data_IF_265110900298
#
_entry.id   IF_265110900298
#
_cell.length_a   1.000
_cell.length_b   1.000
_cell.length_c   1.000
_cell.angle_alpha   90.00
_cell.angle_beta   90.00
_cell.angle_gamma   90.00
#
_symmetry.space_group_name_H-M   'P 1'
#
loop_
_entity.id
_entity.type
_entity.pdbx_description
1 polymer ?
#
# COMPACT_ATOMS: atom_id res chain seq x y z
N UNK A 1 -32.62 7.16 -68.32
CA UNK A 1 -32.28 5.66 -67.83
C UNK A 1 -31.23 5.16 -68.03
N UNK A 2 -30.44 4.72 -66.94
CA UNK A 2 -29.68 3.66 -67.32
C UNK A 2 -28.10 4.13 -67.48
N UNK A 3 -27.57 4.95 -66.71
CA UNK A 3 -26.35 4.84 -66.47
C UNK A 3 -25.79 3.83 -65.40
N UNK A 4 -24.56 3.15 -66.81
CA UNK A 4 -23.65 1.78 -66.15
C UNK A 4 -23.07 2.59 -64.53
N UNK A 5 -22.21 1.73 -63.75
CA UNK A 5 -21.52 2.13 -63.01
C UNK A 5 -20.61 1.05 -62.58
N UNK A 6 -19.09 0.75 -63.49
CA UNK A 6 -18.43 -0.62 -63.26
C UNK A 6 -17.92 -0.06 -62.15
N UNK A 7 -17.11 -1.14 -61.40
CA UNK A 7 -16.47 -2.15 -60.17
C UNK A 7 -14.97 -1.68 -60.61
N UNK A 8 -14.52 -0.78 -59.99
CA UNK A 8 -12.70 -0.32 -59.99
C UNK A 8 -12.53 -0.50 -58.12
N UNK A 9 -12.16 -1.79 -57.80
CA UNK A 9 -11.50 -1.53 -56.58
C UNK A 9 -9.70 -1.37 -56.75
N UNK A 10 -9.59 -0.36 -56.20
CA UNK A 10 -8.31 -0.59 -56.08
C UNK A 10 -7.71 0.21 -54.59
N UNK A 11 -7.00 -0.21 -53.85
CA UNK A 11 -6.26 -0.10 -52.58
C UNK A 11 -5.66 0.76 -52.40
N UNK A 12 -6.11 1.74 -51.46
CA UNK A 12 -5.26 2.68 -50.37
C UNK A 12 -4.85 2.31 -49.74
N UNK A 13 -4.48 1.52 -49.10
CA UNK A 13 -4.22 0.84 -47.49
C UNK A 13 -3.71 2.27 -47.18
N UNK A 14 -4.19 2.77 -46.09
CA UNK A 14 -3.63 3.94 -45.27
C UNK A 14 -2.66 3.21 -43.48
N UNK A 15 -1.41 3.53 -44.26
CA UNK A 15 -0.69 2.60 -42.74
C UNK A 15 -1.12 4.23 -41.44
N UNK A 16 -2.04 3.75 -40.90
CA UNK A 16 -2.32 4.52 -39.79
C UNK A 16 -1.77 3.63 -38.72
N UNK A 17 -1.60 4.73 -37.51
CA UNK A 17 -0.36 3.48 -36.30
C UNK A 17 -1.78 3.48 -35.40
N UNK A 18 -1.51 2.11 -35.00
CA UNK A 18 -2.63 1.15 -34.55
C UNK A 18 -2.58 2.02 -33.18
N UNK A 19 -3.36 3.25 -32.66
CA UNK A 19 -3.43 3.54 -31.22
C UNK A 19 -4.10 2.43 -30.61
N UNK A 20 -3.46 1.78 -29.99
CA UNK A 20 -3.60 0.47 -28.61
C UNK A 20 -4.88 1.13 -27.90
N UNK A 21 -5.89 0.98 -28.22
CA UNK A 21 -6.96 1.42 -27.17
C UNK A 21 -6.87 0.47 -25.81
N UNK A 22 -6.24 1.07 -25.16
CA UNK A 22 -5.72 0.98 -23.24
C UNK A 22 -7.66 0.52 -22.74
N UNK A 23 -7.83 -0.96 -22.72
CA UNK A 23 -8.29 -2.19 -22.23
C UNK A 23 -8.79 -1.26 -20.72
N UNK A 24 -9.65 -0.48 -20.64
CA UNK A 24 -9.83 -0.07 -19.09
C UNK A 24 -10.71 -1.32 -18.35
N UNK A 25 -10.24 -1.98 -17.89
CA UNK A 25 -10.97 -2.49 -17.05
C UNK A 25 -11.57 -2.03 -16.09
N UNK A 26 -13.49 -1.82 -16.13
CA UNK A 26 -14.17 -0.94 -14.94
C UNK A 26 -14.19 -2.40 -14.01
N UNK A 27 -13.36 -2.43 -12.90
CA UNK A 27 -13.72 -3.12 -11.75
C UNK A 27 -15.46 -2.42 -11.37
N UNK A 28 -16.28 -3.35 -11.38
CA UNK A 28 -17.71 -2.85 -11.19
C UNK A 28 -17.97 -2.19 -10.05
N UNK A 29 -18.51 -1.03 -9.90
CA UNK A 29 -19.68 -0.80 -8.79
C UNK A 29 -19.61 -1.27 -7.12
N UNK A 30 -18.71 -1.61 -6.72
CA UNK A 30 -18.98 -1.22 -4.93
C UNK A 30 -19.31 0.37 -4.97
N UNK A 31 -19.75 0.49 -3.50
CA UNK A 31 -20.45 1.95 -2.94
C UNK A 31 -19.21 2.79 -3.35
N UNK A 32 -18.99 3.75 -4.14
CA UNK A 32 -18.34 4.58 -4.67
C UNK A 32 -18.29 5.84 -3.19
N UNK A 33 -17.25 4.88 -2.47
CA UNK A 33 -17.09 6.62 -1.42
C UNK A 33 -15.95 7.49 -2.24
N UNK A 34 -16.84 8.74 -2.61
CA UNK A 34 -16.09 9.63 -2.96
C UNK A 34 -15.12 10.34 -2.86
N UNK A 35 -14.05 9.80 -2.51
CA UNK A 35 -12.71 10.26 -2.08
C UNK A 35 -11.74 8.58 -2.77
N UNK A 36 -11.36 8.82 -4.10
CA UNK A 36 -10.41 7.58 -4.58
C UNK A 36 -9.37 7.06 -3.38
N UNK A 37 -9.31 5.89 -3.04
CA UNK A 37 -8.21 5.26 -2.86
C UNK A 37 -6.74 5.70 -2.66
N UNK A 38 -6.49 6.34 -1.43
CA UNK A 38 -5.54 6.90 -1.12
C UNK A 38 -4.21 5.97 -1.23
N UNK A 39 -2.87 6.13 -1.83
CA UNK A 39 -1.39 5.05 -2.06
C UNK A 39 -1.01 5.88 -0.81
N UNK A 40 -0.40 4.76 -0.17
CA UNK A 40 0.93 4.83 1.17
C UNK A 40 1.65 4.79 0.68
N UNK A 41 2.63 5.56 0.82
CA UNK A 41 4.41 6.28 0.70
C UNK A 41 4.83 4.96 1.12
N UNK A 42 5.99 4.06 0.23
CA UNK A 42 6.47 2.90 1.25
C UNK A 42 7.90 4.01 1.35
N UNK A 43 8.46 4.52 -0.19
CA UNK A 43 9.69 5.17 0.40
C UNK A 43 9.28 6.32 -0.84
N UNK A 44 10.47 7.06 -0.88
CA UNK A 44 10.43 8.30 -1.90
C UNK A 44 10.35 8.17 -3.33
N UNK A 45 10.24 6.93 -3.50
CA UNK A 45 10.17 6.56 -5.15
C UNK A 45 9.19 5.27 -5.51
N UNK A 46 8.44 4.61 -4.45
CA UNK A 46 7.49 3.94 -4.73
C UNK A 46 6.16 3.79 -3.27
N UNK A 47 5.24 3.58 -4.28
CA UNK A 47 3.95 3.74 -3.51
C UNK A 47 2.93 2.46 -3.57
N UNK A 48 2.31 2.33 -2.78
CA UNK A 48 1.33 1.58 -2.65
C UNK A 48 -0.36 1.86 -2.84
N UNK A 49 -1.23 0.92 -3.57
CA UNK A 49 -1.97 1.57 -3.07
C UNK A 49 -2.62 0.75 -1.98
N UNK A 50 -3.10 1.80 -1.27
CA UNK A 50 -4.58 1.01 0.17
C UNK A 50 -6.00 0.37 -0.62
N UNK A 51 -5.75 -0.66 -0.35
CA UNK A 51 -6.99 -1.55 -0.93
C UNK A 51 -7.67 -1.93 -0.08
N UNK A 52 -7.60 -2.02 1.24
CA UNK A 52 -7.99 -2.82 2.75
C UNK A 52 -9.13 -1.52 3.42
N UNK A 53 -10.26 -1.86 3.41
CA UNK A 53 -11.66 -1.40 3.71
C UNK A 53 -10.87 -1.04 5.57
N UNK A 54 -11.03 -0.03 6.21
CA UNK A 54 -10.68 0.56 7.30
C UNK A 54 -12.01 -0.14 8.60
N UNK A 55 -12.92 -0.43 8.27
CA UNK A 55 -13.92 -1.30 9.02
C UNK A 55 -14.16 -2.48 9.59
N UNK A 56 -13.20 -3.22 8.34
CA UNK A 56 -13.34 -5.05 8.28
C UNK A 56 -12.36 -5.76 9.13
N UNK A 57 -12.27 -6.56 9.81
CA UNK A 57 -11.11 -6.68 10.94
C UNK A 57 -9.83 -7.61 9.76
N UNK A 58 -10.95 -8.16 9.11
CA UNK A 58 -10.25 -9.23 7.76
C UNK A 58 -8.70 -8.47 7.03
N UNK A 59 -9.62 -7.43 6.76
CA UNK A 59 -8.89 -6.63 5.60
C UNK A 59 -7.73 -6.22 6.43
N UNK A 60 -7.26 -5.36 8.02
CA UNK A 60 -6.33 -5.12 8.32
C UNK A 60 -5.34 -6.55 8.62
N UNK A 61 -5.85 -7.82 8.96
CA UNK A 61 -5.27 -9.15 8.74
C UNK A 61 -4.30 -9.20 7.38
N UNK A 62 -4.93 -8.88 6.52
CA UNK A 62 -4.28 -9.73 4.93
C UNK A 62 -3.67 -7.86 4.52
N UNK A 63 -3.82 -7.24 4.93
CA UNK A 63 -2.94 -6.21 4.52
C UNK A 63 -1.33 -5.92 5.47
N UNK A 64 -1.73 -6.50 6.84
CA UNK A 64 -0.31 -6.71 7.33
C UNK A 64 0.04 -8.45 6.82
N UNK A 65 -0.37 -9.27 6.80
CA UNK A 65 -0.01 -10.58 6.43
C UNK A 65 1.24 -9.77 4.93
N UNK A 66 0.37 -9.08 4.18
CA UNK A 66 1.09 -8.81 2.61
C UNK A 66 1.76 -8.45 2.92
N UNK A 67 1.97 -7.13 3.97
CA UNK A 67 3.55 -6.24 4.10
C UNK A 67 4.54 -6.75 4.84
N UNK A 68 3.91 -7.87 5.30
CA UNK A 68 5.39 -8.47 5.82
C UNK A 68 5.54 -9.25 4.73
N UNK A 69 5.67 -10.07 3.40
CA UNK A 69 5.75 -10.08 2.80
C UNK A 69 6.41 -9.37 1.33
N UNK A 70 6.23 -8.74 1.86
CA UNK A 70 6.91 -7.51 0.59
C UNK A 70 7.42 -6.34 0.86
N UNK A 71 7.26 -5.30 2.19
CA UNK A 71 7.13 -4.65 2.34
C UNK A 71 7.59 -4.39 3.70
N UNK A 72 8.31 -5.46 4.40
CA UNK A 72 8.39 -6.20 5.75
C UNK A 72 9.53 -5.01 6.51
N UNK A 73 10.69 -4.00 6.07
CA UNK A 73 11.01 -3.40 6.45
C UNK A 73 10.61 -1.98 6.60
N UNK A 74 9.93 -1.25 6.23
CA UNK A 74 8.97 -0.22 5.76
C UNK A 74 7.46 -0.37 7.19
N UNK A 75 7.24 -1.50 7.88
CA UNK A 75 5.89 -2.06 8.45
C UNK A 75 5.63 -0.92 9.42
N UNK A 76 6.63 -0.50 10.24
CA UNK A 76 5.98 1.08 10.77
C UNK A 76 5.46 2.09 10.17
N UNK A 77 6.23 2.33 9.13
CA UNK A 77 5.59 3.81 7.87
C UNK A 77 4.24 3.59 7.94
N UNK A 78 4.11 1.91 7.04
CA UNK A 78 2.93 1.88 6.59
C UNK A 78 1.51 1.54 7.19
N UNK A 79 2.06 0.99 8.68
CA UNK A 79 0.63 0.55 9.59
C UNK A 79 0.52 2.33 10.48
N UNK A 80 1.39 3.04 10.08
CA UNK A 80 1.19 4.62 10.68
C UNK A 80 -0.02 5.29 9.68
N UNK A 81 0.83 4.66 8.18
CA UNK A 81 -0.20 5.82 7.03
C UNK A 81 -1.61 4.90 7.03
N UNK A 82 -1.99 3.92 7.48
CA UNK A 82 -3.49 3.35 7.23
C UNK A 82 -3.72 3.59 8.92
N UNK A 83 -3.43 3.49 9.78
CA UNK A 83 -3.97 4.43 11.01
C UNK A 83 -4.23 5.90 10.91
N UNK A 84 -3.70 6.72 10.13
CA UNK A 84 -4.46 8.05 9.61
C UNK A 84 -5.17 7.94 9.07
N UNK A 85 -5.27 6.93 8.00
CA UNK A 85 -5.77 6.95 6.80
C UNK A 85 -7.44 6.66 7.15
N UNK A 86 -7.20 5.79 8.21
CA UNK A 86 -8.85 4.96 8.73
C UNK A 86 -9.30 5.61 9.92
N UNK A 87 -8.29 6.57 10.63
CA UNK A 87 -9.06 7.88 11.75
C UNK A 87 -9.46 8.79 10.63
N UNK A 88 -9.00 9.21 9.50
CA UNK A 88 -10.09 10.30 8.83
C UNK A 88 -10.99 9.79 8.69
N UNK A 89 -11.85 8.31 8.55
CA UNK A 89 -12.89 8.21 8.17
C UNK A 89 -13.73 8.08 9.65
N UNK A 90 -13.28 7.76 10.63
CA UNK A 90 -13.89 7.79 12.42
C UNK A 90 -13.64 6.35 12.60
N UNK A 91 -12.74 5.67 11.85
CA UNK A 91 -12.36 4.24 12.36
C UNK A 91 -10.80 4.31 12.93
N UNK A 92 -11.44 3.78 14.89
CA UNK A 92 -10.05 3.95 15.44
C UNK A 92 -10.47 3.21 16.13
N UNK A 93 -9.32 2.29 16.29
CA UNK A 93 -9.29 1.02 17.79
C UNK A 93 -8.41 0.11 17.57
N UNK A 94 -7.57 0.00 18.91
CA UNK A 94 -6.72 -0.84 18.91
C UNK A 94 -6.65 -2.32 18.75
N UNK A 95 -7.82 -2.85 18.28
CA UNK A 95 -7.99 -4.12 17.86
C UNK A 95 -8.13 -4.07 16.22
N UNK A 96 -7.74 -3.16 15.25
CA UNK A 96 -7.73 -3.25 14.11
C UNK A 96 -5.98 -3.03 13.87
N UNK A 97 -5.65 -2.17 14.68
CA UNK A 97 -3.71 -2.79 14.87
C UNK A 97 -3.30 -3.95 15.25
N UNK A 98 -4.00 -4.17 16.07
CA UNK A 98 -3.94 -5.45 16.80
C UNK A 98 -4.05 -7.29 15.50
N UNK A 99 -4.95 -6.75 14.88
CA UNK A 99 -5.16 -7.65 13.82
C UNK A 99 -4.68 -7.35 12.22
N UNK A 100 -4.41 -6.16 12.48
CA UNK A 100 -2.96 -6.31 11.13
C UNK A 100 -1.45 -6.42 11.53
N UNK A 101 -0.98 -5.97 12.89
CA UNK A 101 0.12 -6.89 13.51
C UNK A 101 -0.18 -8.46 13.65
N UNK A 102 -1.12 -8.83 13.78
CA UNK A 102 -1.31 -10.50 13.93
C UNK A 102 -0.66 -11.51 12.31
N UNK A 103 -1.64 -10.14 11.19
CA UNK A 103 -1.21 -10.83 9.96
C UNK A 103 0.12 -10.68 9.88
N UNK A 104 1.08 -9.21 9.57
CA UNK A 104 2.19 -9.20 10.04
C UNK A 104 3.37 -10.31 10.58
N UNK A 105 3.22 -11.02 11.74
CA UNK A 105 3.60 -11.71 12.34
C UNK A 105 3.32 -13.01 11.41
N UNK A 106 2.22 -13.58 11.10
CA UNK A 106 1.97 -14.65 10.41
C UNK A 106 2.65 -15.49 9.51
N UNK A 107 2.67 -13.77 8.69
CA UNK A 107 3.78 -13.81 7.14
C UNK A 107 4.84 -13.59 7.51
N UNK A 108 5.41 -13.80 9.04
CA UNK A 108 6.84 -14.40 8.86
C UNK A 108 7.23 -12.80 9.08
N UNK A 109 6.52 -11.34 9.44
CA UNK A 109 7.19 -10.30 9.18
C UNK A 109 7.99 -9.70 11.05
N UNK A 110 9.26 -9.94 11.33
CA UNK A 110 10.25 -9.46 12.73
C UNK A 110 9.62 -8.00 12.91
N UNK A 111 9.08 -7.59 14.00
CA UNK A 111 9.00 -6.35 14.73
C UNK A 111 10.12 -5.78 15.36
N UNK A 112 10.72 -5.02 15.15
CA UNK A 112 12.13 -4.63 15.48
C UNK A 112 11.64 -4.10 17.11
N UNK A 113 12.45 -5.39 18.00
CA UNK A 113 12.12 -4.59 19.57
C UNK A 113 12.64 -3.00 19.37
N UNK A 114 11.63 -2.57 20.57
CA UNK A 114 12.18 -1.16 20.54
C UNK A 114 13.22 -1.31 21.58
N UNK A 115 14.46 -0.38 21.05
CA UNK A 115 15.74 -0.40 22.22
C UNK A 115 15.08 0.39 22.75
N UNK A 116 14.81 0.18 23.99
CA UNK A 116 14.29 0.78 25.11
C UNK A 116 15.75 1.40 25.56
N UNK A 117 16.14 2.56 25.88
CA UNK A 117 17.32 3.15 26.11
C UNK A 117 18.52 2.25 26.73
N UNK A 118 19.28 2.17 26.30
CA UNK A 118 20.55 1.44 27.29
C UNK A 118 20.89 2.73 28.29
N UNK A 119 20.32 2.34 29.22
CA UNK A 119 20.76 3.60 30.63
C UNK A 119 22.38 3.31 30.31
N UNK A 120 22.37 4.67 30.52
CA UNK A 120 24.29 4.97 30.68
C UNK A 120 24.72 3.64 31.34
N UNK A 121 25.17 3.33 31.98
CA UNK A 121 25.87 2.97 32.72
C UNK A 121 27.09 4.01 33.09
N UNK A 122 27.42 5.16 33.94
CA UNK A 122 28.07 5.06 34.67
C UNK A 122 28.67 4.75 35.59
N UNK A 123 30.11 4.48 34.98
CA UNK A 123 31.23 3.80 35.51
C UNK A 123 31.32 4.88 36.55
N UNK A 124 31.83 5.20 37.98
CA UNK A 124 31.89 5.40 39.04
C UNK A 124 33.43 5.47 39.04
N UNK A 125 34.12 5.80 38.89
CA UNK A 125 35.59 5.81 39.36
C UNK A 125 36.19 6.06 40.99
N UNK A 126 36.26 5.18 41.57
CA UNK A 126 36.39 4.89 43.37
C UNK A 126 37.47 5.88 43.34
N UNK A 127 37.68 6.76 43.72
CA UNK A 127 39.42 7.69 44.25
C UNK A 127 39.50 6.95 45.01
N UNK A 128 41.09 6.59 45.17
CA UNK A 128 41.74 5.68 45.76
C UNK A 128 42.41 7.08 47.32
N UNK A 129 42.05 7.29 47.76
CA UNK A 129 42.85 8.15 48.60
C UNK A 129 43.94 8.25 49.57
N UNK A 130 45.35 7.42 49.64
CA UNK A 130 45.86 7.18 50.56
C UNK A 130 46.22 8.10 51.57
N UNK A 131 45.92 8.24 52.83
CA UNK A 131 47.05 8.47 53.92
C UNK A 131 46.95 7.73 55.42
#
# INVERSE_FOLDING_TARGET
>A
MKKLICLAALCAILSGPVQGEGVSIIFGDGPSYSGGRQPFNINGREKRLNTADCGDLDDWYLDGYRVARTYAAYYQTLLAQRVQFCRSQGIVGSRFQAQWLQGFRKAGGRLKASNNEKGHKTKSKAHKKAH
#
